data_IF_830653622256
#
_entry.id   IF_830653622256
#
_cell.length_a   1.000
_cell.length_b   1.000
_cell.length_c   1.000
_cell.angle_alpha   90.00
_cell.angle_beta   90.00
_cell.angle_gamma   90.00
#
_symmetry.space_group_name_H-M   'P 1'
#
loop_
_entity.id
_entity.type
_entity.pdbx_description
1 polymer ?
#
# COMPACT_ATOMS: atom_id res chain seq x y z
N UNK A 1 66.02 -31.77 -29.29
CA UNK A 1 65.07 -31.44 -29.13
C UNK A 1 63.98 -32.23 -29.42
N UNK A 2 62.97 -32.80 -27.85
CA UNK A 2 62.21 -34.33 -28.23
C UNK A 2 60.95 -33.30 -28.40
N UNK A 3 60.37 -33.68 -29.65
CA UNK A 3 58.68 -33.46 -29.58
C UNK A 3 58.00 -34.47 -28.91
N UNK A 4 57.84 -33.69 -27.82
CA UNK A 4 56.41 -34.81 -26.90
C UNK A 4 55.20 -34.39 -27.77
N UNK A 5 54.38 -35.93 -28.55
CA UNK A 5 53.58 -35.69 -29.33
C UNK A 5 52.35 -35.55 -28.18
N UNK A 6 51.26 -34.98 -28.59
CA UNK A 6 50.27 -34.90 -27.71
C UNK A 6 49.28 -36.75 -28.08
N UNK A 7 49.70 -37.00 -26.84
CA UNK A 7 48.19 -38.06 -26.69
C UNK A 7 46.44 -38.32 -27.38
N UNK A 8 45.76 -38.84 -28.03
CA UNK A 8 44.88 -38.88 -27.97
C UNK A 8 43.61 -39.14 -26.86
N UNK A 9 44.58 -39.36 -25.75
CA UNK A 9 43.92 -39.71 -24.32
C UNK A 9 43.87 -38.33 -23.78
N UNK A 10 45.25 -37.52 -23.62
CA UNK A 10 45.62 -36.34 -23.60
C UNK A 10 44.57 -35.06 -23.88
N UNK A 11 43.99 -34.95 -25.00
CA UNK A 11 42.91 -34.41 -25.82
C UNK A 11 41.78 -34.93 -25.47
N UNK A 12 41.06 -36.00 -24.94
CA UNK A 12 40.59 -36.05 -24.80
C UNK A 12 39.69 -35.91 -23.42
N UNK A 13 40.70 -36.04 -22.13
CA UNK A 13 40.69 -35.49 -21.20
C UNK A 13 40.45 -34.25 -20.97
N UNK A 14 41.09 -33.04 -21.94
CA UNK A 14 41.26 -31.76 -21.56
C UNK A 14 40.29 -31.04 -22.36
N UNK A 15 39.26 -31.69 -23.53
CA UNK A 15 38.02 -31.79 -23.48
C UNK A 15 37.34 -31.96 -22.70
N UNK A 16 37.39 -33.26 -21.99
CA UNK A 16 36.26 -33.44 -21.22
C UNK A 16 36.34 -32.27 -19.50
N UNK A 17 37.55 -31.58 -19.53
CA UNK A 17 37.57 -30.52 -18.75
C UNK A 17 37.47 -30.01 -18.66
N UNK A 18 37.43 -29.45 -19.95
CA UNK A 18 36.57 -27.96 -20.50
C UNK A 18 35.39 -28.05 -20.67
N UNK A 19 34.91 -28.99 -21.08
CA UNK A 19 33.40 -29.32 -20.99
C UNK A 19 32.80 -28.88 -19.42
N UNK A 20 33.39 -29.74 -18.61
CA UNK A 20 32.62 -29.25 -16.65
C UNK A 20 32.83 -27.64 -16.71
N UNK A 21 34.01 -27.37 -16.99
CA UNK A 21 34.47 -26.01 -16.71
C UNK A 21 33.59 -24.85 -17.42
N UNK A 22 32.98 -25.18 -18.85
CA UNK A 22 31.91 -24.06 -19.44
C UNK A 22 30.57 -24.38 -19.01
N UNK A 23 29.98 -25.86 -18.60
CA UNK A 23 28.88 -26.14 -17.90
C UNK A 23 28.99 -25.47 -16.25
N UNK A 24 29.95 -25.47 -15.60
CA UNK A 24 29.97 -24.64 -14.04
C UNK A 24 30.02 -23.45 -14.38
N UNK A 25 30.68 -22.52 -15.78
CA UNK A 25 30.64 -20.97 -15.88
C UNK A 25 29.12 -20.76 -16.30
N UNK A 26 28.70 -21.88 -17.24
CA UNK A 26 27.10 -21.24 -17.82
C UNK A 26 26.37 -21.08 -16.29
N UNK A 27 26.71 -21.95 -15.45
CA UNK A 27 25.52 -22.54 -14.02
C UNK A 27 25.73 -21.06 -13.37
N UNK A 28 27.11 -20.26 -12.94
CA UNK A 28 27.38 -19.39 -12.54
C UNK A 28 26.68 -17.96 -13.41
N UNK A 29 27.04 -18.24 -14.47
CA UNK A 29 26.36 -16.86 -14.74
C UNK A 29 24.72 -16.87 -15.03
N UNK A 30 23.75 -17.95 -14.84
CA UNK A 30 22.73 -18.07 -14.86
C UNK A 30 21.76 -17.45 -13.65
N UNK A 31 22.92 -17.94 -12.99
CA UNK A 31 22.50 -17.80 -11.04
C UNK A 31 22.95 -16.61 -10.85
N UNK A 32 23.99 -15.76 -11.49
CA UNK A 32 24.62 -14.38 -11.33
C UNK A 32 23.13 -13.32 -11.78
N UNK A 33 22.34 -13.97 -13.19
CA UNK A 33 21.69 -12.99 -13.85
C UNK A 33 20.36 -13.07 -13.18
N UNK A 34 19.72 -14.38 -12.21
CA UNK A 34 18.69 -14.65 -11.71
C UNK A 34 18.87 -13.50 -10.71
N UNK A 35 19.43 -14.02 -9.81
CA UNK A 35 20.48 -12.43 -8.86
C UNK A 35 20.09 -11.11 -9.38
N UNK A 36 20.42 -10.91 -10.68
CA UNK A 36 19.97 -9.53 -10.79
C UNK A 36 19.15 -9.09 -10.96
N UNK A 37 17.58 -9.88 -11.46
CA UNK A 37 16.50 -10.21 -11.70
C UNK A 37 15.73 -9.54 -10.43
N UNK A 38 16.34 -10.56 -9.82
CA UNK A 38 15.42 -10.76 -8.57
C UNK A 38 16.10 -9.31 -7.53
N UNK A 39 17.19 -9.21 -7.49
CA UNK A 39 17.25 -7.51 -6.69
C UNK A 39 16.72 -6.41 -7.38
N UNK A 40 16.53 -6.29 -8.73
CA UNK A 40 15.95 -5.47 -9.28
C UNK A 40 14.28 -5.59 -8.69
N UNK A 41 14.13 -6.26 -9.60
CA UNK A 41 12.07 -6.44 -8.62
C UNK A 41 11.61 -6.21 -7.57
N UNK A 42 12.81 -6.09 -6.84
CA UNK A 42 12.89 -6.59 -4.61
C UNK A 42 13.10 -4.48 -4.75
N UNK A 43 13.93 -4.17 -5.97
CA UNK A 43 14.47 -2.51 -5.67
C UNK A 43 12.66 -1.62 -6.12
N UNK A 44 12.36 -2.07 -7.10
CA UNK A 44 11.06 -1.44 -8.28
C UNK A 44 9.98 -1.49 -6.65
N UNK A 45 9.60 -2.88 -6.76
CA UNK A 45 8.80 -2.99 -5.36
C UNK A 45 8.78 -2.19 -4.03
N UNK A 46 9.67 -2.05 -3.54
CA UNK A 46 10.35 -1.69 -2.63
C UNK A 46 10.22 0.46 -2.73
N UNK A 47 10.71 0.46 -3.97
CA UNK A 47 10.56 2.22 -4.26
C UNK A 47 8.47 2.23 -4.34
N UNK A 48 7.75 1.70 -4.94
CA UNK A 48 6.53 1.60 -4.82
C UNK A 48 5.79 1.84 -4.11
N UNK A 49 6.60 0.61 -3.22
CA UNK A 49 5.45 0.97 -1.49
C UNK A 49 6.18 2.17 -0.94
N UNK A 50 7.45 2.42 -1.10
CA UNK A 50 7.73 3.57 -0.01
C UNK A 50 7.12 4.98 -1.04
N UNK A 51 6.69 4.90 -2.17
CA UNK A 51 6.29 6.31 -2.65
C UNK A 51 4.51 6.13 -1.81
N UNK A 52 4.18 5.28 -1.81
CA UNK A 52 2.58 4.80 -1.70
C UNK A 52 2.97 5.27 -0.30
N UNK A 53 3.54 4.82 0.97
CA UNK A 53 3.57 5.60 2.53
C UNK A 53 3.59 6.94 2.18
N UNK A 54 4.83 7.35 1.64
CA UNK A 54 4.62 8.59 1.62
C UNK A 54 3.38 9.66 1.61
N UNK A 55 2.68 8.57 0.24
CA UNK A 55 1.40 9.68 -0.14
C UNK A 55 0.28 9.23 0.86
N UNK A 56 0.15 8.06 1.69
CA UNK A 56 -0.78 7.92 2.98
C UNK A 56 -0.37 8.96 3.98
N UNK A 57 1.00 9.53 4.35
CA UNK A 57 1.40 10.07 5.29
C UNK A 57 1.46 11.48 5.50
N UNK A 58 1.47 12.04 4.01
CA UNK A 58 1.30 13.15 3.69
C UNK A 58 -0.21 13.05 3.88
N UNK A 59 -1.18 12.44 3.55
CA UNK A 59 -2.78 12.75 3.13
C UNK A 59 -3.21 12.27 4.77
N UNK A 60 -2.32 12.18 5.40
CA UNK A 60 -3.31 11.37 6.79
C UNK A 60 -2.46 13.06 7.99
N UNK A 61 -1.71 13.71 7.70
CA UNK A 61 -1.15 14.54 8.16
C UNK A 61 -1.85 15.91 7.96
N UNK A 62 -2.42 15.64 6.82
CA UNK A 62 -3.53 17.21 6.32
C UNK A 62 -4.90 16.47 7.14
N UNK A 63 -5.49 15.39 7.21
CA UNK A 63 -6.62 15.21 8.19
C UNK A 63 -7.23 15.73 8.80
N UNK A 64 -8.41 16.01 8.39
CA UNK A 64 -9.32 16.87 9.49
C UNK A 64 -9.84 15.34 10.10
N UNK A 65 -10.36 14.85 9.93
CA UNK A 65 -11.17 13.69 10.21
C UNK A 65 -10.22 12.57 10.01
N UNK A 66 -10.47 11.09 11.19
CA UNK A 66 -10.05 9.66 11.00
C UNK A 66 -10.76 8.78 11.12
N UNK A 67 -11.05 8.00 10.28
CA UNK A 67 -12.21 7.47 10.78
C UNK A 67 -11.92 6.48 12.19
N UNK A 68 -12.31 6.08 13.57
CA UNK A 68 -12.21 5.05 13.85
C UNK A 68 -11.91 3.32 13.75
N UNK A 69 -11.17 3.13 14.79
CA UNK A 69 -11.15 1.35 14.92
C UNK A 69 -12.69 0.87 14.72
N UNK A 70 -12.89 -0.33 14.16
CA UNK A 70 -14.82 -0.96 13.57
C UNK A 70 -15.84 0.17 12.98
N UNK A 71 -14.97 1.27 12.87
CA UNK A 71 -16.24 1.79 11.67
C UNK A 71 -16.28 0.68 10.30
N UNK A 72 -17.81 0.66 9.91
CA UNK A 72 -18.17 -0.11 8.56
C UNK A 72 -18.47 0.98 7.82
N UNK A 73 -17.77 0.99 6.39
CA UNK A 73 -18.24 1.93 5.58
C UNK A 73 -18.26 1.27 4.11
N UNK A 74 -19.51 1.59 3.25
CA UNK A 74 -19.54 1.57 1.68
C UNK A 74 -18.43 2.24 0.96
N UNK A 75 -17.78 2.09 0.00
CA UNK A 75 -17.23 2.42 -0.81
C UNK A 75 -18.06 2.70 -1.80
N UNK A 76 -18.70 1.87 -2.02
CA UNK A 76 -19.93 2.00 -3.44
C UNK A 76 -20.42 0.90 -3.26
N UNK A 77 -21.74 0.48 -3.92
CA UNK A 77 -22.56 -0.37 -4.24
C UNK A 77 -22.28 -1.21 -5.57
N UNK A 78 -20.69 -1.43 -5.96
CA UNK A 78 -20.96 -1.88 -7.36
C UNK A 78 -19.34 -1.31 -7.83
N UNK A 79 -18.99 -2.34 -8.82
CA UNK A 79 -17.50 -2.39 -9.52
C UNK A 79 -16.62 -2.99 -8.62
N UNK A 80 -15.47 -3.68 -9.54
CA UNK A 80 -14.14 -4.48 -8.90
C UNK A 80 -13.18 -3.75 -8.09
N UNK A 81 -13.42 -1.94 -8.32
CA UNK A 81 -12.04 -1.47 -7.88
C UNK A 81 -12.22 -0.93 -6.35
N UNK A 82 -13.31 -1.38 -5.28
CA UNK A 82 -13.74 -0.84 -4.31
C UNK A 82 -14.09 -2.51 -3.63
N UNK A 83 -14.32 -3.20 -3.95
CA UNK A 83 -14.93 -4.75 -3.41
C UNK A 83 -14.39 -5.00 -2.44
N UNK A 84 -14.55 -5.46 -1.65
CA UNK A 84 -14.01 -6.45 -0.55
C UNK A 84 -13.48 -7.53 -0.97
N UNK A 85 -11.92 -8.23 -0.96
CA UNK A 85 -11.85 -9.47 -1.17
C UNK A 85 -12.05 -10.40 -0.06
N UNK A 86 -12.09 -9.83 1.00
CA UNK A 86 -12.64 -11.03 2.06
C UNK A 86 -14.09 -11.17 2.18
N UNK A 87 -14.71 -10.42 2.22
CA UNK A 87 -16.31 -11.12 2.22
C UNK A 87 -17.04 -10.91 0.83
N UNK A 88 -16.36 -10.12 -0.28
CA UNK A 88 -16.60 -10.21 -1.71
C UNK A 88 -17.62 -9.32 -1.66
N UNK A 89 -17.98 -8.19 -0.75
CA UNK A 89 -19.20 -7.16 -0.77
C UNK A 89 -18.37 -5.84 -0.93
N UNK A 90 -19.12 -4.82 -0.34
CA UNK A 90 -18.67 -3.34 -0.76
C UNK A 90 -18.72 -2.81 0.89
N UNK A 91 -19.14 -3.42 1.67
CA UNK A 91 -19.01 -2.98 3.27
C UNK A 91 -17.44 -3.19 3.80
N UNK A 92 -16.63 -2.14 3.94
CA UNK A 92 -15.30 -2.46 4.62
C UNK A 92 -15.54 -2.09 6.03
N UNK A 93 -14.52 -2.90 6.61
CA UNK A 93 -14.71 -2.69 8.23
C UNK A 93 -13.30 -2.49 8.76
N UNK A 94 -13.24 -1.12 9.30
CA UNK A 94 -11.61 -0.43 9.74
C UNK A 94 -10.56 -1.50 10.66
N UNK A 95 -11.80 -2.08 11.69
CA UNK A 95 -11.16 -3.23 12.66
C UNK A 95 -10.54 -3.97 12.06
N UNK A 96 -10.53 -4.34 11.02
CA UNK A 96 -9.76 -5.74 10.64
C UNK A 96 -7.78 -4.91 10.00
N UNK A 97 -7.70 -4.06 10.52
CA UNK A 97 -6.56 -3.57 9.87
C UNK A 97 -6.32 -3.39 8.51
N UNK A 98 -7.09 -3.20 7.91
CA UNK A 98 -7.22 -3.46 6.23
C UNK A 98 -7.32 -2.36 5.26
N UNK A 99 -8.49 -1.44 6.28
CA UNK A 99 -8.26 -0.06 5.66
C UNK A 99 -8.08 1.39 6.29
N UNK A 100 -7.63 2.28 6.49
CA UNK A 100 -7.69 3.68 6.70
C UNK A 100 -8.51 4.73 5.88
N UNK A 101 -9.53 4.96 6.52
CA UNK A 101 -10.00 5.86 6.31
C UNK A 101 -10.30 7.73 6.69
N UNK A 102 -10.20 8.64 5.51
CA UNK A 102 -9.89 10.12 6.62
C UNK A 102 -10.81 11.09 5.85
N UNK A 103 -10.71 12.11 6.32
CA UNK A 103 -11.77 13.34 5.75
C UNK A 103 -10.69 14.45 5.81
N UNK A 104 -10.61 14.76 4.57
CA UNK A 104 -8.87 16.04 4.35
C UNK A 104 -10.07 17.16 4.32
N UNK A 105 -9.38 18.24 4.90
CA UNK A 105 -10.16 19.90 4.39
C UNK A 105 -10.04 20.05 2.87
N UNK A 106 -10.89 21.31 2.73
CA UNK A 106 -10.69 22.00 1.45
C UNK A 106 -9.51 22.44 1.18
N UNK A 107 -8.61 22.43 -0.03
CA UNK A 107 -7.82 22.90 -0.53
C UNK A 107 -7.68 24.50 -0.72
N UNK A 108 -8.83 25.20 -1.00
CA UNK A 108 -8.96 26.44 -0.73
C UNK A 108 -10.68 26.70 -0.14
N UNK A 109 -10.60 27.37 1.12
CA UNK A 109 -11.75 27.85 1.45
C UNK A 109 -12.88 28.57 1.10
N UNK A 110 -12.02 29.69 0.12
CA UNK A 110 -12.46 30.70 -0.51
C UNK A 110 -13.39 30.11 -1.59
N UNK A 111 -13.12 28.86 -2.30
CA UNK A 111 -13.92 28.52 -3.29
C UNK A 111 -15.21 27.58 -2.74
N UNK A 112 -16.33 27.44 -3.57
CA UNK A 112 -17.34 26.92 -3.22
C UNK A 112 -17.39 25.30 -3.50
N UNK A 113 -17.61 24.62 -3.09
CA UNK A 113 -18.29 23.05 -3.22
C UNK A 113 -18.57 23.18 -4.34
N UNK A 114 -18.74 22.15 -5.95
CA UNK A 114 -19.63 21.48 -6.46
C UNK A 114 -18.93 22.87 -7.79
N UNK A 115 -19.79 22.32 -8.72
CA UNK A 115 -19.85 22.76 -10.30
C UNK A 115 -18.75 22.42 -11.16
N UNK A 116 -18.22 21.43 -10.54
CA UNK A 116 -17.19 20.70 -11.00
C UNK A 116 -15.69 20.97 -10.71
N UNK A 117 -15.86 21.80 -9.18
CA UNK A 117 -14.80 22.67 -8.76
C UNK A 117 -14.58 21.48 -7.44
N UNK A 118 -13.53 20.84 -7.01
CA UNK A 118 -13.97 19.71 -5.80
C UNK A 118 -12.30 21.31 -4.83
N UNK A 119 -11.76 22.25 -5.01
CA UNK A 119 -10.72 22.54 -4.28
C UNK A 119 -11.73 23.38 -2.99
N UNK A 120 -13.07 24.01 -3.09
CA UNK A 120 -13.42 24.08 -2.05
C UNK A 120 -14.29 22.81 -1.36
N UNK A 121 -14.44 21.67 -1.45
CA UNK A 121 -15.11 20.56 -1.28
C UNK A 121 -13.95 19.89 0.33
N UNK A 122 -14.81 19.23 1.09
CA UNK A 122 -14.22 18.64 1.99
C UNK A 122 -14.11 16.95 1.15
N UNK A 123 -12.79 16.09 0.95
CA UNK A 123 -11.97 15.38 0.76
C UNK A 123 -12.38 13.83 1.22
N UNK A 124 -12.98 12.98 0.64
CA UNK A 124 -12.75 11.65 1.71
C UNK A 124 -11.92 10.73 1.05
N UNK A 125 -11.11 10.53 1.64
CA UNK A 125 -9.79 9.43 0.84
C UNK A 125 -10.22 8.04 2.03
N UNK A 126 -9.72 6.97 1.11
CA UNK A 126 -10.05 5.73 2.09
C UNK A 126 -8.98 4.64 1.36
N UNK A 127 -7.79 4.11 1.39
CA UNK A 127 -7.23 3.38 1.11
C UNK A 127 -6.81 1.70 1.62
N UNK A 128 -7.01 0.71 1.13
CA UNK A 128 -7.22 -0.36 1.00
C UNK A 128 -6.97 -1.09 0.31
N UNK A 129 -6.81 -2.62 0.14
CA UNK A 129 -6.23 -3.86 -0.28
C UNK A 129 -7.18 -4.25 -1.19
N UNK A 130 -6.78 -4.61 -2.33
CA UNK A 130 -7.54 -5.33 -3.64
C UNK A 130 -7.00 -6.61 -4.26
N UNK A 131 -7.21 -7.81 -4.46
CA UNK A 131 -6.93 -8.90 -5.01
C UNK A 131 -6.46 -8.82 -6.51
N UNK A 132 -5.51 -8.52 -6.51
CA UNK A 132 -4.90 -8.06 -8.43
C UNK A 132 -5.88 -9.14 -9.03
N UNK A 133 -6.62 -10.25 -9.15
CA UNK A 133 -6.94 -11.12 -9.85
C UNK A 133 -8.26 -10.57 -9.88
N UNK A 134 -9.01 -10.08 -8.75
CA UNK A 134 -10.38 -9.36 -8.86
C UNK A 134 -10.20 -8.21 -10.04
N UNK A 135 -9.42 -7.32 -9.38
CA UNK A 135 -9.09 -6.41 -10.59
C UNK A 135 -8.60 -6.35 -11.66
N UNK A 136 -8.65 -7.20 -12.44
CA UNK A 136 -8.25 -7.86 -13.64
C UNK A 136 -9.73 -7.87 -14.65
N UNK A 137 -10.90 -8.05 -13.40
CA UNK A 137 -12.33 -7.62 -14.43
C UNK A 137 -12.58 -6.68 -14.29
N UNK A 138 -11.76 -5.57 -14.40
CA UNK A 138 -12.16 -4.02 -14.01
C UNK A 138 -11.74 -3.91 -15.55
N UNK A 139 -12.68 -2.46 -15.14
CA UNK A 139 -12.04 -1.37 -17.07
C UNK A 139 -10.54 -1.44 -17.45
N UNK A 140 -10.23 -1.43 -18.84
CA UNK A 140 -8.87 -1.38 -18.86
C UNK A 140 -7.96 -0.31 -18.13
N UNK A 141 -8.43 0.98 -17.87
CA UNK A 141 -7.74 1.89 -17.21
C UNK A 141 -7.51 1.81 -15.81
N UNK A 142 -8.07 0.77 -15.14
CA UNK A 142 -8.39 0.38 -13.71
C UNK A 142 -7.65 -0.81 -13.23
N UNK A 143 -7.01 -1.43 -14.58
CA UNK A 143 -6.82 -2.61 -14.55
C UNK A 143 -5.28 -3.00 -14.41
N UNK A 144 -4.61 -3.89 -13.43
CA UNK A 144 -3.07 -3.86 -13.86
C UNK A 144 -2.96 -4.22 -15.09
N UNK A 145 -1.35 -4.12 -15.21
CA UNK A 145 -0.64 -5.08 -16.43
C UNK A 145 -1.40 -6.76 -16.10
N UNK A 146 -1.30 -7.10 -17.15
CA UNK A 146 -1.32 -8.95 -17.13
C UNK A 146 0.01 -9.15 -16.69
N UNK A 147 -0.23 -10.39 -16.02
CA UNK A 147 1.23 -10.93 -14.92
C UNK A 147 0.22 -12.44 -14.40
N UNK A 148 0.64 -13.27 -14.94
CA UNK A 148 -0.26 -14.67 -14.64
C UNK A 148 0.63 -14.92 -13.56
N UNK A 149 2.39 -14.82 -13.23
CA UNK A 149 2.73 -14.91 -11.95
C UNK A 149 2.49 -14.23 -11.06
N UNK A 150 1.70 -13.53 -10.65
CA UNK A 150 1.53 -12.44 -9.91
C UNK A 150 -0.06 -12.48 -9.64
N UNK A 151 -1.07 -13.05 -9.92
CA UNK A 151 -2.56 -13.08 -9.71
C UNK A 151 -3.27 -13.64 -8.40
N UNK A 152 -2.12 -14.20 -7.38
CA UNK A 152 -2.09 -13.86 -6.34
C UNK A 152 -1.96 -12.75 -5.63
N UNK A 153 -1.25 -11.71 -6.04
CA UNK A 153 -0.61 -10.96 -5.02
C UNK A 153 -1.81 -9.84 -5.02
N UNK A 154 -2.15 -8.79 -4.34
CA UNK A 154 -2.35 -7.59 -3.86
C UNK A 154 -2.24 -6.24 -4.20
N UNK A 155 -3.11 -5.45 -4.34
CA UNK A 155 -3.27 -4.02 -5.00
C UNK A 155 -3.50 -3.13 -4.06
N UNK A 156 -2.98 -1.88 -3.72
CA UNK A 156 -3.13 -1.03 -2.49
C UNK A 156 -3.75 -0.11 -3.90
N UNK A 157 -4.87 0.14 -3.54
CA UNK A 157 -5.89 1.10 -4.28
C UNK A 157 -6.69 2.39 -3.11
N UNK A 158 -6.39 3.25 -3.81
CA UNK A 158 -6.82 4.49 -3.04
C UNK A 158 -8.43 5.17 -3.78
N UNK A 159 -9.37 5.16 -2.61
CA UNK A 159 -10.92 5.65 -2.96
C UNK A 159 -10.57 7.29 -2.55
N UNK A 160 -11.27 8.37 -3.83
CA UNK A 160 -11.19 9.67 -3.78
C UNK A 160 -12.74 9.80 -3.74
N UNK A 161 -13.33 10.78 -3.15
CA UNK A 161 -14.42 11.39 -3.25
C UNK A 161 -15.47 13.08 -2.72
N UNK A 162 -15.38 14.10 -3.12
CA UNK A 162 -16.21 14.89 -2.49
C UNK A 162 -17.25 14.94 -2.01
N UNK A 163 -17.26 15.39 -0.88
CA UNK A 163 -18.71 15.68 -0.04
C UNK A 163 -19.29 16.94 -0.72
N UNK A 164 -20.62 16.55 -1.20
CA UNK A 164 -21.24 18.18 -1.52
C UNK A 164 -21.54 19.21 -0.50
N UNK A 165 -21.34 18.63 1.01
CA UNK A 165 -21.53 19.77 1.91
C UNK A 165 -20.91 19.54 2.64
N UNK A 166 -20.08 20.18 3.66
CA UNK A 166 -19.42 19.94 4.90
C UNK A 166 -19.54 18.81 5.85
N UNK A 167 -18.50 17.81 5.96
CA UNK A 167 -19.27 16.50 6.90
C UNK A 167 -19.51 17.16 8.77
N UNK A 168 -20.23 16.64 8.98
CA UNK A 168 -20.40 16.95 10.65
C UNK A 168 -19.60 15.31 11.13
N UNK A 169 -18.68 16.31 11.75
CA UNK A 169 -17.87 14.90 12.38
C UNK A 169 -17.65 15.54 14.25
N UNK A 170 -18.56 16.19 14.48
CA UNK A 170 -18.60 16.37 15.86
C UNK A 170 -18.65 15.83 16.87
N UNK A 171 -18.27 15.49 17.62
CA UNK A 171 -18.46 14.59 19.35
C UNK A 171 -19.65 14.08 19.69
N UNK A 172 -20.14 13.01 19.81
CA UNK A 172 -21.17 12.47 19.85
C UNK A 172 -22.00 12.28 18.47
N UNK A 173 -21.98 13.17 17.35
CA UNK A 173 -22.60 12.82 16.07
C UNK A 173 -22.06 11.74 15.23
N UNK A 174 -22.99 10.98 14.78
CA UNK A 174 -22.92 9.66 13.69
C UNK A 174 -21.80 10.11 12.77
N UNK A 175 -20.97 8.93 12.46
CA UNK A 175 -19.89 9.05 11.79
C UNK A 175 -20.35 9.73 10.38
N UNK A 176 -19.36 10.66 9.63
CA UNK A 176 -19.75 11.30 8.04
C UNK A 176 -20.30 9.81 7.54
N UNK A 177 -20.92 10.07 6.35
CA UNK A 177 -21.34 8.95 5.47
C UNK A 177 -20.25 9.54 4.40
N UNK A 178 -20.03 8.25 4.10
CA UNK A 178 -19.01 8.02 2.75
C UNK A 178 -19.67 8.56 1.68
N UNK A 179 -19.13 9.67 0.64
CA UNK A 179 -20.10 9.71 -0.46
C UNK A 179 -19.57 8.60 -1.70
N UNK A 180 -20.34 7.87 -2.13
CA UNK A 180 -20.31 6.64 -2.96
C UNK A 180 -20.16 7.39 -4.47
N UNK A 181 -20.14 6.05 -4.96
CA UNK A 181 -20.27 5.98 -6.84
C UNK A 181 -18.96 6.64 -7.42
N UNK A 182 -17.90 7.07 -6.85
CA UNK A 182 -16.51 6.89 -7.09
C UNK A 182 -15.53 5.39 -7.65
N UNK A 183 -14.89 5.24 -7.97
CA UNK A 183 -13.87 4.15 -8.34
C UNK A 183 -12.59 4.43 -7.60
N UNK A 184 -11.92 3.20 -7.05
CA UNK A 184 -10.87 3.05 -6.65
C UNK A 184 -9.48 3.71 -7.55
N UNK A 185 -8.37 4.31 -7.00
CA UNK A 185 -7.31 4.35 -7.90
C UNK A 185 -5.78 2.89 -7.93
N UNK A 186 -5.36 2.87 -8.60
CA UNK A 186 -4.27 2.08 -8.23
C UNK A 186 -3.25 3.29 -7.37
N UNK A 187 -2.89 2.35 -6.42
CA UNK A 187 -1.51 3.50 -5.56
C UNK A 187 -0.11 2.48 -5.61
N UNK A 188 -0.29 0.95 -5.64
CA UNK A 188 0.96 -0.03 -5.48
C UNK A 188 0.45 -1.09 -5.88
N UNK A 189 1.22 -1.77 -6.98
CA UNK A 189 0.97 -3.36 -6.90
C UNK A 189 1.99 -4.43 -6.32
N UNK A 190 2.26 -5.60 -6.23
CA UNK A 190 2.33 -6.32 -5.58
C UNK A 190 2.68 -6.56 -4.09
N UNK A 191 1.48 -6.31 -3.39
CA UNK A 191 1.44 -5.96 -1.72
C UNK A 191 1.28 -7.44 -1.93
N UNK A 192 1.73 -7.93 -0.85
CA UNK A 192 1.48 -9.21 0.10
C UNK A 192 0.31 -9.29 0.25
N UNK A 193 -0.44 -10.78 0.38
CA UNK A 193 -1.53 -11.09 0.74
C UNK A 193 -1.72 -10.58 2.35
N UNK A 194 -3.09 -10.20 2.59
CA UNK A 194 -3.22 -9.07 3.90
C UNK A 194 -4.72 -9.75 4.87
N UNK A 195 -4.75 -10.04 5.56
CA UNK A 195 -6.40 -10.36 6.31
C UNK A 195 -6.65 -11.81 6.16
N UNK A 196 -5.46 -12.74 5.78
CA UNK A 196 -5.65 -14.09 5.24
C UNK A 196 -4.87 -14.77 7.64
N UNK A 197 -5.05 -15.73 7.99
CA UNK A 197 -4.39 -16.00 9.00
C UNK A 197 -2.70 -16.01 9.28
N UNK A 198 -2.12 -15.55 9.80
CA UNK A 198 -0.61 -15.20 9.52
C UNK A 198 -0.26 -14.34 8.93
N UNK A 199 -1.15 -13.53 7.95
CA UNK A 199 -0.80 -12.23 7.52
C UNK A 199 -0.95 -10.83 8.42
N UNK A 200 -0.04 -9.67 8.52
CA UNK A 200 -0.18 -9.16 9.20
C UNK A 200 -1.22 -7.74 8.86
N UNK A 201 -1.19 -6.78 9.79
CA UNK A 201 -2.34 -6.04 9.45
C UNK A 201 -1.40 -4.70 8.69
N UNK A 202 -2.44 -4.29 7.81
CA UNK A 202 -1.79 -3.02 7.09
C UNK A 202 -2.08 -1.76 7.52
N UNK A 203 -2.92 -1.17 8.15
CA UNK A 203 -3.28 0.20 9.34
C UNK A 203 -3.63 -0.58 10.81
N UNK A 204 -3.09 0.58 11.41
CA UNK A 204 -3.51 0.36 13.06
C UNK A 204 -3.75 1.84 12.95
N UNK A 205 -5.00 2.17 13.33
CA UNK A 205 -5.72 3.81 14.03
C UNK A 205 -5.65 3.71 15.66
N UNK A 206 -5.19 3.86 16.05
CA UNK A 206 -5.15 4.17 17.48
C UNK A 206 -5.58 5.59 17.90
N UNK A 207 -7.22 5.57 18.55
CA UNK A 207 -7.33 6.98 19.41
C UNK A 207 -6.77 7.26 20.70
N UNK A 208 -5.89 7.70 20.34
CA UNK A 208 -5.09 8.31 21.91
C UNK A 208 -5.88 9.65 22.38
N UNK A 209 -7.08 9.49 23.29
CA UNK A 209 -7.10 10.94 24.44
C UNK A 209 -5.88 10.82 25.18
N UNK A 210 -5.35 11.33 24.99
CA UNK A 210 -4.26 12.04 26.19
C UNK A 210 -4.63 13.25 26.41
N UNK A 211 -4.76 13.52 27.78
CA UNK A 211 -5.02 14.60 28.25
C UNK A 211 -3.51 14.80 29.29
N UNK A 212 -2.61 14.00 29.35
CA UNK A 212 -1.56 14.37 30.81
C UNK A 212 -0.17 13.82 30.09
N UNK A 213 0.27 13.13 28.88
CA UNK A 213 1.78 12.87 28.29
C UNK A 213 2.47 14.05 28.80
N UNK A 214 2.87 14.82 29.76
CA UNK A 214 4.20 15.68 30.47
C UNK A 214 5.05 15.80 29.88
N UNK A 215 5.71 15.22 28.99
CA UNK A 215 6.70 15.09 28.63
C UNK A 215 7.34 15.12 27.11
N UNK A 216 6.44 15.68 26.24
CA UNK A 216 6.95 15.85 24.69
C UNK A 216 6.03 17.09 24.14
N UNK A 217 7.31 18.51 24.43
CA UNK A 217 6.41 19.73 24.19
C UNK A 217 5.60 19.74 22.69
N UNK A 218 6.34 18.83 21.97
CA UNK A 218 5.73 18.85 20.15
C UNK A 218 3.97 18.22 20.05
N UNK A 219 3.74 18.02 21.49
CA UNK A 219 2.52 16.79 21.77
C UNK A 219 1.55 17.58 22.61
N UNK A 220 2.15 18.50 22.90
CA UNK A 220 0.89 19.07 23.84
C UNK A 220 -0.47 19.69 23.40
N UNK A 221 -1.45 18.81 23.75
CA UNK A 221 -2.62 19.84 23.60
C UNK A 221 -2.42 20.80 24.02
N UNK A 222 -3.14 22.21 23.05
CA UNK A 222 -2.93 23.83 23.08
C UNK A 222 -3.89 24.33 24.57
N UNK A 223 -4.08 23.13 25.93
CA UNK A 223 -5.14 23.66 26.27
C UNK A 223 -6.55 23.07 25.89
N UNK A 224 -6.81 23.19 24.56
CA UNK A 224 -8.12 22.66 23.69
C UNK A 224 -8.41 21.84 23.99
N UNK A 225 -9.56 21.24 24.75
CA UNK A 225 -10.15 19.73 24.57
C UNK A 225 -10.95 19.54 23.30
N UNK A 226 -11.12 20.40 22.34
CA UNK A 226 -11.50 20.00 21.08
C UNK A 226 -10.22 19.51 20.23
N UNK A 227 -9.23 19.13 20.28
CA UNK A 227 -7.59 19.07 20.01
C UNK A 227 -8.20 17.02 19.98
N UNK A 228 -7.89 16.51 19.49
CA UNK A 228 -7.61 14.75 19.13
C UNK A 228 -6.44 14.91 18.39
N UNK A 229 -5.59 13.83 18.96
CA UNK A 229 -4.49 13.27 18.26
C UNK A 229 -4.79 11.81 18.13
N UNK A 230 -4.94 11.25 16.48
CA UNK A 230 -4.64 10.63 16.44
C UNK A 230 -3.44 9.77 15.80
N UNK A 231 -3.26 8.62 16.48
CA UNK A 231 -1.79 7.56 15.65
C UNK A 231 -2.50 6.62 14.76
N UNK A 232 -1.99 6.77 13.61
CA UNK A 232 -2.43 6.04 12.41
C UNK A 232 -0.53 5.28 12.05
N UNK A 233 -1.00 3.85 12.64
CA UNK A 233 0.48 3.17 12.07
C UNK A 233 0.22 2.78 10.64
N UNK A 234 1.30 2.51 9.48
CA UNK A 234 1.07 1.56 8.79
C UNK A 234 2.02 0.61 7.99
N UNK A 235 1.96 -0.22 7.25
CA UNK A 235 2.92 -1.49 7.73
C UNK A 235 2.46 -2.00 6.04
N UNK A 236 3.33 -1.69 5.20
CA UNK A 236 3.27 -2.25 3.59
C UNK A 236 4.28 -3.64 3.86
N UNK A 237 4.11 -4.52 2.78
CA UNK A 237 4.91 -5.40 2.36
C UNK A 237 4.56 -5.87 0.79
N UNK A 238 5.54 -6.24 0.19
CA UNK A 238 5.16 -7.03 -1.06
C UNK A 238 6.19 -8.11 -1.53
N UNK A 239 5.34 -8.66 -2.57
CA UNK A 239 5.67 -10.04 -3.08
C UNK A 239 5.16 -10.07 -4.74
N UNK A 240 6.73 -9.80 -5.48
CA UNK A 240 6.51 -10.17 -7.10
C UNK A 240 7.64 -11.97 -7.33
N UNK A 241 6.86 -12.53 -7.82
CA UNK A 241 7.63 -13.73 -9.22
C UNK A 241 7.79 -13.07 -10.09
N UNK A 242 8.64 -13.58 -10.47
CA UNK A 242 9.92 -13.09 -11.77
C UNK A 242 10.52 -14.94 -12.32
N UNK A 243 9.37 -15.44 -13.06
CA UNK A 243 9.65 -16.81 -13.53
C UNK A 243 10.19 -17.67 -12.30
N UNK A 244 11.35 -18.69 -11.94
CA UNK A 244 11.08 -19.37 -10.60
C UNK A 244 11.84 -18.29 -9.41
N UNK A 245 12.04 -17.26 -9.51
CA UNK A 245 12.30 -16.86 -8.68
C UNK A 245 11.35 -15.37 -8.19
N UNK A 246 11.56 -15.25 -6.77
CA UNK A 246 10.27 -14.35 -6.04
C UNK A 246 10.82 -13.52 -4.90
N UNK A 247 11.11 -12.05 -5.49
CA UNK A 247 11.48 -11.01 -4.92
C UNK A 247 10.16 -10.52 -3.64
N UNK A 248 10.64 -10.82 -2.05
CA UNK A 248 10.15 -10.55 -1.21
C UNK A 248 10.48 -9.01 -0.80
N UNK A 249 9.81 -7.79 -0.39
CA UNK A 249 10.05 -6.93 0.37
C UNK A 249 9.54 -7.24 1.82
N UNK A 250 10.05 -7.35 2.96
CA UNK A 250 9.72 -7.68 3.95
C UNK A 250 9.16 -6.46 5.12
N UNK A 251 8.05 -6.23 5.89
CA UNK A 251 7.81 -5.52 6.65
C UNK A 251 9.12 -4.87 7.66
N UNK A 252 9.72 -3.74 6.58
CA UNK A 252 11.09 -3.21 7.82
C UNK A 252 10.50 -1.60 8.12
N UNK A 253 11.37 -1.57 9.30
CA UNK A 253 10.97 0.30 9.85
C UNK A 253 11.22 1.27 8.87
N UNK A 254 11.11 1.25 7.72
CA UNK A 254 11.32 2.09 6.79
C UNK A 254 9.98 2.77 5.94
N UNK A 255 9.00 1.35 6.29
CA UNK A 255 7.60 0.63 6.15
C UNK A 255 6.57 1.16 7.08
N UNK A 256 7.40 1.16 8.25
CA UNK A 256 6.35 1.95 9.40
C UNK A 256 6.32 3.09 9.49
N UNK A 257 5.08 3.96 9.87
CA UNK A 257 5.46 4.94 10.00
C UNK A 257 4.11 5.24 10.94
N UNK A 258 4.00 6.20 12.29
CA UNK A 258 3.35 6.75 13.17
C UNK A 258 3.06 8.47 12.65
N UNK A 259 1.68 8.19 12.39
CA UNK A 259 1.36 9.53 11.99
C UNK A 259 0.65 9.82 13.30
N UNK A 260 0.94 11.10 13.69
CA UNK A 260 -0.48 11.83 14.49
C UNK A 260 -0.95 13.42 13.82
N UNK A 261 -2.23 12.89 14.02
CA UNK A 261 -2.96 13.81 13.30
C UNK A 261 -3.80 14.67 14.43
N UNK A 262 -3.82 15.70 14.16
CA UNK A 262 -3.92 16.98 15.40
C UNK A 262 -5.52 17.28 14.39
N UNK A 263 -6.62 17.28 15.15
CA UNK A 263 -7.87 17.32 14.71
C UNK A 263 -8.30 18.46 15.41
N UNK A 264 -8.15 19.80 15.51
CA UNK A 264 -8.72 20.94 15.66
C UNK A 264 -10.20 21.19 15.27
N UNK A 265 -11.56 20.87 15.78
CA UNK A 265 -12.39 21.51 15.80
C UNK A 265 -12.85 22.57 15.79
N UNK A 266 -13.15 23.26 14.63
CA UNK A 266 -13.83 24.84 14.12
C UNK A 266 -15.20 24.66 14.56
N UNK A 267 -15.30 25.55 15.78
CA UNK A 267 -17.02 25.81 15.92
C UNK A 267 -17.59 26.94 15.07
#
# INVERSE_FOLDING_TARGET
MKRAGVTLVELLVALGVLGILLVAAGRYFASSTDLSFAARARAEVLSELQTAQAIIAARARQAAFVYPEFAELTLSNSGYTTRNPLTDGYVWKISDGLMLAMILPPENRAQPCGGGNTSGCFMFYAYYPVKRSALMKAAPLLRPVDDPLNQGSWVLMEYRAAYDSPPGYERGAPLPPVPTGQQGRMLAEYLSPVGAPGYPRLFLTEGEHRPDDEGNPALQPDGNPNTWVFRVHSWLSGERSLGAQTARVPRQGALEQDIFVRNTLLR
#
